data_IF_180039555014
#
_entry.id   IF_180039555014
#
_cell.length_a   1.000
_cell.length_b   1.000
_cell.length_c   1.000
_cell.angle_alpha   90.00
_cell.angle_beta   90.00
_cell.angle_gamma   90.00
#
_symmetry.space_group_name_H-M   'P 1'
#
loop_
_entity.id
_entity.type
_entity.pdbx_description
1 polymer ?
#
# COMPACT_ATOMS: atom_id res chain seq x y z
N UNK A 1 5.52 9.03 -9.42
CA UNK A 1 6.49 8.48 -10.53
C UNK A 1 6.00 7.51 -10.76
N UNK A 2 5.74 7.18 -12.42
CA UNK A 2 5.38 5.77 -13.24
C UNK A 2 5.86 5.28 -14.76
N UNK A 3 6.82 4.35 -14.14
CA UNK A 3 7.48 3.61 -15.37
C UNK A 3 6.72 2.70 -15.45
N UNK A 4 6.45 2.14 -16.80
CA UNK A 4 5.88 1.09 -17.88
C UNK A 4 7.48 0.75 -18.85
N UNK A 5 7.35 -0.42 -19.10
CA UNK A 5 7.17 -0.89 -20.60
C UNK A 5 6.82 -2.25 -20.87
N UNK A 6 6.92 -2.91 -21.74
CA UNK A 6 6.51 -4.05 -22.51
C UNK A 6 7.70 -5.16 -22.73
N UNK A 7 7.45 -5.65 -21.97
CA UNK A 7 8.19 -7.50 -22.19
C UNK A 7 7.72 -8.66 -22.82
N UNK A 8 8.03 -9.18 -23.89
CA UNK A 8 7.77 -10.50 -24.23
C UNK A 8 5.45 -10.29 -24.80
N UNK A 9 5.77 -9.10 -24.78
CA UNK A 9 3.60 -8.33 -24.82
C UNK A 9 3.09 -8.95 -23.99
N UNK A 10 3.83 -8.52 -22.71
CA UNK A 10 3.18 -7.84 -21.29
C UNK A 10 3.90 -6.64 -20.72
N UNK A 11 2.50 -6.09 -20.46
CA UNK A 11 3.24 -4.58 -19.78
C UNK A 11 3.18 -4.92 -18.71
N UNK A 12 4.32 -4.06 -18.06
CA UNK A 12 4.66 -3.80 -16.50
C UNK A 12 4.34 -2.59 -16.33
N UNK A 13 3.78 -2.14 -15.37
CA UNK A 13 3.65 -0.80 -14.31
C UNK A 13 3.84 -0.49 -13.65
N UNK A 14 4.67 0.09 -13.45
CA UNK A 14 5.19 0.63 -11.55
C UNK A 14 4.70 2.05 -11.38
N UNK A 15 4.44 2.33 -10.31
CA UNK A 15 4.22 3.12 -9.96
C UNK A 15 4.61 3.36 -8.26
N UNK A 16 5.21 4.77 -8.04
CA UNK A 16 5.27 5.01 -6.66
C UNK A 16 4.95 5.96 -6.13
N UNK A 17 4.65 6.17 -4.82
CA UNK A 17 4.00 6.98 -4.26
C UNK A 17 4.91 7.18 -2.82
N UNK A 18 4.91 8.56 -2.41
CA UNK A 18 5.07 8.95 -0.67
C UNK A 18 4.09 9.96 -0.16
N UNK A 19 3.18 8.85 0.90
CA UNK A 19 2.48 9.66 1.28
C UNK A 19 2.63 10.86 2.79
N UNK A 20 1.91 11.49 3.04
CA UNK A 20 2.54 12.49 4.06
C UNK A 20 1.52 11.76 5.07
N UNK A 21 1.46 12.39 6.44
CA UNK A 21 0.75 11.89 7.96
C UNK A 21 -0.91 12.33 7.58
N UNK A 22 -0.89 13.15 6.97
CA UNK A 22 -2.36 13.96 6.53
C UNK A 22 -3.29 12.76 6.15
N UNK A 23 -2.54 12.34 4.79
CA UNK A 23 -2.96 10.86 3.71
C UNK A 23 -2.96 9.64 4.70
N UNK A 24 -2.57 9.58 5.79
CA UNK A 24 -2.45 8.52 6.40
C UNK A 24 -3.13 8.58 7.91
N UNK A 25 -4.41 9.22 7.41
CA UNK A 25 -4.77 9.36 9.34
C UNK A 25 -6.08 8.35 9.22
N UNK A 26 -6.35 7.99 10.48
CA UNK A 26 -6.81 6.77 10.81
C UNK A 26 -8.02 6.91 10.68
N UNK A 27 -8.83 7.75 10.06
CA UNK A 27 -9.89 8.03 9.58
C UNK A 27 -9.88 7.99 7.84
N UNK A 28 -8.65 8.47 7.50
CA UNK A 28 -8.79 8.61 6.08
C UNK A 28 -7.71 7.95 5.30
N UNK A 29 -7.52 6.50 5.56
CA UNK A 29 -7.12 5.51 4.28
C UNK A 29 -8.63 6.43 2.81
N UNK A 30 -8.85 7.55 2.76
CA UNK A 30 -9.63 8.25 2.02
C UNK A 30 -8.87 8.84 0.82
N UNK A 31 -8.46 8.58 -0.24
CA UNK A 31 -8.36 9.21 -1.60
C UNK A 31 -6.70 9.23 -1.82
N UNK A 32 -5.74 8.20 -1.94
CA UNK A 32 -4.65 8.23 -2.37
C UNK A 32 -4.76 6.62 -3.30
N UNK A 33 -5.74 6.01 -3.19
CA UNK A 33 -6.20 5.25 -4.51
C UNK A 33 -6.71 6.27 -5.34
N UNK A 34 -6.24 7.14 -5.95
CA UNK A 34 -6.65 8.13 -6.89
C UNK A 34 -7.07 7.37 -8.04
N UNK A 35 -7.83 7.06 -8.61
CA UNK A 35 -8.99 6.33 -9.56
C UNK A 35 -8.44 7.06 -11.32
N UNK A 36 -7.82 8.61 -10.68
CA UNK A 36 -6.61 9.30 -11.69
C UNK A 36 -5.46 8.39 -12.34
N UNK A 37 -4.62 7.36 -11.31
CA UNK A 37 -4.16 6.23 -11.33
C UNK A 37 -4.60 5.11 -12.64
N UNK A 38 -5.67 5.56 -13.28
CA UNK A 38 -6.10 4.82 -13.98
C UNK A 38 -4.94 4.20 -15.26
N UNK A 39 -3.96 3.36 -15.08
CA UNK A 39 -3.29 2.42 -15.99
C UNK A 39 -4.20 1.45 -15.97
N UNK A 40 -5.50 1.35 -16.28
CA UNK A 40 -6.01 0.63 -16.71
C UNK A 40 -6.48 0.87 -18.27
N UNK A 41 -6.49 2.14 -18.32
CA UNK A 41 -7.45 2.80 -19.15
C UNK A 41 -7.08 3.58 -20.01
N UNK A 42 -5.89 3.54 -20.22
CA UNK A 42 -5.13 4.21 -21.17
C UNK A 42 -4.98 2.61 -22.53
N UNK A 43 -5.27 3.40 -23.67
CA UNK A 43 -4.77 2.72 -24.45
C UNK A 43 -4.88 1.21 -24.74
N UNK A 44 -3.50 0.99 -24.22
CA UNK A 44 -3.45 -0.71 -22.93
C UNK A 44 -3.30 -0.35 -21.80
N UNK A 45 -3.88 -1.35 -21.07
CA UNK A 45 -3.81 -1.49 -19.62
C UNK A 45 -2.72 -2.37 -19.45
N UNK A 46 -2.02 -2.28 -18.05
CA UNK A 46 -1.22 -3.44 -18.06
C UNK A 46 -1.36 -4.29 -17.42
N UNK A 47 -0.45 -5.43 -17.60
CA UNK A 47 -0.74 -6.56 -17.35
C UNK A 47 -0.38 -6.90 -16.13
N UNK A 48 0.75 -6.24 -15.38
CA UNK A 48 1.02 -6.11 -13.64
C UNK A 48 1.17 -5.07 -13.77
N UNK A 49 0.88 -4.79 -12.57
CA UNK A 49 0.78 -3.43 -11.72
C UNK A 49 1.33 -3.84 -10.04
N UNK A 50 2.48 -2.95 -10.18
CA UNK A 50 3.09 -2.95 -8.81
C UNK A 50 3.22 -1.45 -8.62
N UNK A 51 2.69 -1.38 -6.83
CA UNK A 51 2.72 -0.03 -6.15
C UNK A 51 3.88 -0.23 -5.10
N UNK A 52 4.73 0.67 -5.18
CA UNK A 52 5.89 0.63 -3.97
C UNK A 52 5.92 2.12 -3.54
N UNK A 53 6.78 2.11 -2.65
CA UNK A 53 7.13 3.59 -2.16
C UNK A 53 7.01 3.34 -0.41
N UNK A 54 6.97 4.74 -0.10
CA UNK A 54 6.28 5.22 1.31
C UNK A 54 5.37 5.65 1.28
N UNK A 55 4.53 4.29 1.43
CA UNK A 55 2.91 4.54 2.00
C UNK A 55 2.60 4.71 3.30
N UNK A 56 3.36 5.39 4.38
CA UNK A 56 3.37 5.73 5.42
C UNK A 56 2.16 5.06 6.48
N UNK A 57 1.95 4.15 6.08
CA UNK A 57 1.29 3.66 7.25
C UNK A 57 1.73 2.96 8.34
N UNK A 58 1.02 3.36 9.27
CA UNK A 58 1.17 2.89 10.66
C UNK A 58 0.51 1.95 11.55
N UNK A 59 1.55 1.54 12.38
CA UNK A 59 0.98 0.56 13.30
C UNK A 59 0.05 1.63 14.64
N UNK A 60 -1.06 1.04 14.60
CA UNK A 60 -1.95 1.64 15.46
C UNK A 60 -2.10 1.09 17.05
N UNK A 61 -0.93 1.66 17.61
CA UNK A 61 -0.84 1.11 19.43
C UNK A 61 0.57 2.06 20.31
N UNK A 62 0.20 1.86 21.33
CA UNK A 62 1.52 2.87 21.63
C UNK A 62 2.71 2.49 21.93
N UNK A 63 3.91 2.99 21.27
CA UNK A 63 4.89 3.43 20.89
C UNK A 63 5.84 2.49 22.21
N UNK A 64 5.62 2.50 23.23
CA UNK A 64 6.20 1.72 24.30
C UNK A 64 5.83 0.05 24.15
N UNK A 65 4.81 -0.19 23.96
CA UNK A 65 4.32 -1.30 23.55
C UNK A 65 4.66 -1.91 22.04
N UNK A 66 4.20 -1.07 21.30
CA UNK A 66 5.24 -1.69 19.76
C UNK A 66 6.33 -2.09 20.20
N UNK A 67 7.25 -1.13 20.99
CA UNK A 67 8.53 -1.46 21.47
C UNK A 67 9.43 -2.62 21.78
N UNK A 68 8.52 -2.85 22.86
CA UNK A 68 8.46 -4.15 23.74
C UNK A 68 7.67 -5.48 22.96
N UNK A 69 7.29 -5.43 22.08
CA UNK A 69 6.77 -6.54 20.94
C UNK A 69 7.84 -6.87 20.07
N UNK A 70 8.33 -5.63 19.42
CA UNK A 70 9.80 -5.75 18.85
C UNK A 70 11.36 -6.32 19.21
N UNK A 71 11.35 -6.15 20.39
CA UNK A 71 12.39 -6.60 21.38
C UNK A 71 12.51 -8.01 21.64
N UNK A 72 11.12 -7.85 21.86
CA UNK A 72 10.41 -9.92 22.09
C UNK A 72 9.92 -10.51 20.95
N UNK A 73 10.73 -9.92 19.14
CA UNK A 73 10.47 -10.44 17.95
C UNK A 73 8.76 -10.90 17.93
N UNK A 74 7.97 -10.10 18.71
CA UNK A 74 6.55 -10.48 18.28
C UNK A 74 6.00 -9.62 16.81
N UNK A 75 6.84 -10.09 16.27
CA UNK A 75 5.99 -9.13 14.72
C UNK A 75 4.52 -9.43 14.35
N UNK A 76 3.92 -10.58 14.43
CA UNK A 76 3.02 -10.78 14.40
C UNK A 76 1.74 -10.48 15.29
N UNK A 77 2.28 -9.43 16.23
CA UNK A 77 1.26 -8.69 17.21
C UNK A 77 1.47 -7.92 16.73
N UNK A 78 2.45 -6.91 16.24
CA UNK A 78 2.55 -5.77 15.59
C UNK A 78 1.27 -5.94 14.32
N UNK A 79 1.74 -6.15 13.10
CA UNK A 79 1.22 -7.05 12.12
C UNK A 79 -0.76 -6.79 12.25
N UNK A 80 -1.32 -7.08 13.33
CA UNK A 80 -2.59 -7.15 13.88
C UNK A 80 -3.13 -5.62 13.57
N UNK A 81 -2.17 -4.86 14.31
CA UNK A 81 -2.13 -3.46 14.39
C UNK A 81 -1.89 -2.59 13.41
N UNK A 82 -1.51 -2.77 12.03
CA UNK A 82 -1.24 -2.39 11.14
C UNK A 82 -2.08 -2.20 10.38
N UNK A 83 -2.20 -0.33 9.95
CA UNK A 83 -3.35 -0.38 9.07
C UNK A 83 -3.29 -0.17 7.70
N UNK A 84 -2.48 -0.87 6.94
CA UNK A 84 -2.56 -0.92 5.49
C UNK A 84 -3.57 -2.79 5.56
N UNK A 85 -3.10 -3.97 6.52
CA UNK A 85 -4.05 -5.06 7.03
C UNK A 85 -5.45 -4.47 6.87
N UNK A 86 -6.02 -4.08 7.71
CA UNK A 86 -7.07 -3.32 8.34
C UNK A 86 -7.50 -2.39 7.15
N UNK A 87 -6.24 -1.95 6.01
CA UNK A 87 -7.69 -1.61 4.86
C UNK A 87 -7.67 -2.50 4.23
N UNK A 88 -6.48 -3.43 3.90
CA UNK A 88 -7.23 -4.46 2.82
C UNK A 88 -8.03 -5.36 3.23
N UNK A 89 -8.52 -5.80 4.53
CA UNK A 89 -9.62 -6.36 5.44
C UNK A 89 -10.90 -5.64 5.01
N UNK A 90 -10.82 -4.06 4.66
CA UNK A 90 -11.78 -3.37 4.55
C UNK A 90 -12.57 -3.29 3.25
N UNK A 91 -11.94 -3.75 2.15
CA UNK A 91 -11.47 -4.27 0.70
C UNK A 91 -10.97 -2.91 0.09
N UNK A 92 -10.07 -1.44 0.95
CA UNK A 92 -9.87 -0.60 0.07
C UNK A 92 -8.55 -0.78 -1.05
N UNK A 93 -7.63 -2.00 -0.74
CA UNK A 93 -6.65 -2.43 -1.38
C UNK A 93 -7.75 -4.14 -2.72
N UNK A 94 -8.42 -4.08 -2.74
CA UNK A 94 -9.24 -5.02 -4.02
C UNK A 94 -8.84 -5.59 -5.13
N UNK A 95 -8.01 -6.17 -5.28
CA UNK A 95 -7.44 -6.83 -6.05
C UNK A 95 -5.74 -6.73 -6.12
N UNK A 96 -5.88 -6.18 -5.03
CA UNK A 96 -3.79 -6.18 -4.35
C UNK A 96 -3.41 -7.15 -3.81
N UNK A 97 -2.18 -7.64 -4.00
CA UNK A 97 -1.35 -8.66 -2.67
C UNK A 97 -0.04 -8.02 -2.54
N UNK A 98 0.13 -8.13 -1.30
CA UNK A 98 0.91 -7.91 -0.78
C UNK A 98 1.81 -9.21 -0.28
N UNK A 99 3.10 -9.86 -0.69
CA UNK A 99 3.88 -11.05 -0.39
C UNK A 99 3.93 -11.17 1.13
#
# INVERSE_FOLDING_TARGET
IVTSFTLYNKRFSFTTSRMSDDDVTSTNTKYAYDTTLDYSTGEKPADFLFWLGDLNVRVQMNATVAKDLVDKNQLDKLKEHDQLKKAQESKYFDGWKEP
#
